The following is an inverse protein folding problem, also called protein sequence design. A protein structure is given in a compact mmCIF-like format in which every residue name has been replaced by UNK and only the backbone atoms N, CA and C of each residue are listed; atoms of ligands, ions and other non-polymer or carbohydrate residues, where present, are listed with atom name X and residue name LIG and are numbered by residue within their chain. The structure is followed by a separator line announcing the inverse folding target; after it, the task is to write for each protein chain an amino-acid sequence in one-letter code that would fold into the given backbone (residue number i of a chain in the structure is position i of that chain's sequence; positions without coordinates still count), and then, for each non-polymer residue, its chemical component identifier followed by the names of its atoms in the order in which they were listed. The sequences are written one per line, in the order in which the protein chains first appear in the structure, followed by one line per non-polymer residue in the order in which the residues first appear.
data_IF_524845145927
#
_entry.id   IF_524845145927
#
_cell.length_a   1.000
_cell.length_b   1.000
_cell.length_c   1.000
_cell.angle_alpha   90.00
_cell.angle_beta   90.00
_cell.angle_gamma   90.00
#
_symmetry.space_group_name_H-M   'P 1'
#
loop_
_entity.id
_entity.type
_entity.pdbx_description
1 polymer ?
#
# COMPACT_ATOMS: atom_id res chain seq x y z
N UNK A 1 -20.56 13.10 -0.99
CA UNK A 1 -19.26 13.21 -2.11
C UNK A 1 -18.03 13.91 -0.86
N UNK A 2 -18.17 14.74 0.19
CA UNK A 2 -17.10 15.47 1.38
C UNK A 2 -16.27 14.00 1.95
N UNK A 3 -17.57 13.50 2.25
CA UNK A 3 -16.59 12.07 3.31
C UNK A 3 -15.59 11.28 2.52
N UNK A 4 -15.73 10.85 1.44
CA UNK A 4 -14.98 9.98 0.69
C UNK A 4 -13.73 10.62 0.01
N UNK A 5 -13.57 11.65 -0.28
CA UNK A 5 -12.97 12.92 -0.73
C UNK A 5 -11.96 13.01 0.35
N UNK A 6 -12.45 12.84 1.89
CA UNK A 6 -11.72 13.27 3.10
C UNK A 6 -10.88 12.33 3.67
N UNK A 7 -11.28 10.87 3.08
CA UNK A 7 -10.81 9.44 3.15
C UNK A 7 -9.80 9.56 2.81
N UNK A 8 -9.99 9.46 1.07
CA UNK A 8 -9.07 9.40 0.28
C UNK A 8 -7.69 10.21 0.30
N UNK A 9 -7.61 11.56 0.45
CA UNK A 9 -6.88 12.47 1.07
C UNK A 9 -6.16 12.15 2.16
N UNK A 10 -6.87 11.50 3.47
CA UNK A 10 -6.13 11.14 4.28
C UNK A 10 -5.27 9.64 4.35
N UNK A 11 -6.12 9.05 3.50
CA UNK A 11 -5.42 7.59 2.78
C UNK A 11 -4.05 8.23 2.06
N UNK A 12 -3.98 8.65 1.31
CA UNK A 12 -3.11 9.14 0.37
C UNK A 12 -1.67 9.82 1.30
N UNK A 13 -2.02 10.59 2.36
CA UNK A 13 -1.13 11.19 3.24
C UNK A 13 -0.56 9.89 3.90
N UNK A 14 -0.82 9.38 4.71
CA UNK A 14 -0.90 7.93 5.15
C UNK A 14 -0.17 6.83 4.09
N UNK A 15 -0.26 6.47 3.02
CA UNK A 15 0.48 6.18 2.04
C UNK A 15 2.04 6.49 1.49
N UNK A 16 1.63 7.89 1.24
CA UNK A 16 2.93 8.78 0.35
C UNK A 16 4.24 8.11 0.59
N UNK A 17 4.77 7.87 1.52
CA UNK A 17 5.99 7.40 1.97
C UNK A 17 6.30 5.98 1.41
N UNK A 18 4.96 5.30 1.26
CA UNK A 18 5.03 3.67 0.42
C UNK A 18 5.54 3.65 -1.16
N UNK A 19 5.31 4.89 -1.63
CA UNK A 19 4.96 5.31 -2.79
C UNK A 19 7.11 5.16 -3.40
N UNK A 20 7.78 5.61 -2.74
CA UNK A 20 9.02 5.49 -2.82
C UNK A 20 9.79 4.09 -3.04
N UNK A 21 9.45 3.15 -2.38
CA UNK A 21 9.40 1.85 -2.02
C UNK A 21 8.76 0.73 -3.04
N UNK A 22 7.48 1.17 -3.68
CA UNK A 22 6.96 0.21 -4.62
C UNK A 22 7.02 0.69 -5.75
N UNK A 23 7.35 2.12 -6.03
CA UNK A 23 7.43 2.78 -7.57
C UNK A 23 8.48 1.78 -8.59
N UNK A 24 9.54 1.59 -7.97
CA UNK A 24 10.77 1.18 -8.70
C UNK A 24 10.04 -0.46 -9.27
N UNK A 25 9.68 -1.58 -8.48
CA UNK A 25 9.36 -2.75 -8.04
C UNK A 25 8.23 -2.43 -9.29
N UNK A 26 7.08 -1.57 -9.21
CA UNK A 26 6.37 -1.67 -10.32
C UNK A 26 6.98 -1.15 -11.61
N UNK A 27 7.89 -0.35 -11.59
CA UNK A 27 8.32 -0.74 -13.02
C UNK A 27 8.66 -1.79 -13.64
N UNK A 28 9.55 -2.59 -12.87
CA UNK A 28 9.94 -4.17 -13.06
C UNK A 28 8.78 -5.27 -13.39
N UNK A 29 7.66 -5.14 -13.08
CA UNK A 29 6.35 -6.03 -13.84
C UNK A 29 5.55 -5.38 -15.14
N UNK A 30 6.02 -4.25 -14.88
CA UNK A 30 5.41 -3.72 -16.15
C UNK A 30 5.57 -4.37 -17.80
N UNK A 31 4.86 -4.24 -18.84
CA UNK A 31 5.54 -4.68 -20.46
C UNK A 31 6.02 -3.82 -20.62
N UNK A 32 7.26 -3.89 -21.30
CA UNK A 32 8.56 -3.26 -22.13
C UNK A 32 7.83 -2.09 -22.70
N UNK A 33 6.66 -1.82 -23.37
CA UNK A 33 6.13 -0.60 -23.65
C UNK A 33 5.68 0.14 -22.35
N UNK A 34 5.52 0.22 -21.28
CA UNK A 34 4.99 0.76 -20.65
C UNK A 34 6.26 1.26 -19.81
N UNK A 35 7.59 0.66 -19.47
CA UNK A 35 8.34 0.94 -18.86
C UNK A 35 9.09 2.10 -19.22
N UNK A 36 9.36 2.33 -20.25
CA UNK A 36 9.93 3.72 -20.68
C UNK A 36 9.32 4.58 -20.34
N UNK A 37 7.34 5.06 -20.48
CA UNK A 37 6.92 6.29 -20.08
C UNK A 37 6.56 6.31 -18.51
N UNK A 38 6.72 5.14 -17.95
CA UNK A 38 6.42 5.00 -16.23
C UNK A 38 7.89 5.28 -16.05
N UNK A 39 8.95 5.16 -16.10
CA UNK A 39 10.06 5.65 -16.09
C UNK A 39 10.39 7.04 -15.99
N UNK A 40 10.04 8.08 -17.34
CA UNK A 40 10.05 9.16 -17.54
C UNK A 40 9.23 9.95 -16.65
N UNK A 41 7.80 9.20 -16.30
CA UNK A 41 6.99 10.24 -15.65
C UNK A 41 7.65 9.90 -14.13
N UNK A 42 7.89 9.18 -14.05
CA UNK A 42 8.02 9.05 -12.25
C UNK A 42 9.84 9.42 -11.87
N UNK A 43 10.80 9.43 -12.81
CA UNK A 43 11.54 10.10 -12.78
C UNK A 43 11.79 11.81 -12.62
N UNK A 44 10.58 11.84 -13.45
CA UNK A 44 10.08 13.42 -13.22
C UNK A 44 9.37 13.78 -12.43
N UNK A 45 8.36 12.49 -11.69
CA UNK A 45 7.69 13.24 -10.21
C UNK A 45 9.10 13.22 -9.37
N UNK A 46 9.74 12.28 -8.82
CA UNK A 46 10.46 12.42 -7.55
C UNK A 46 11.94 13.74 -8.06
N UNK A 47 12.39 13.88 -9.10
CA UNK A 47 13.47 14.62 -9.69
C UNK A 47 14.34 14.23 -9.68
N UNK A 48 14.66 12.64 -9.33
CA UNK A 48 15.87 11.99 -9.69
C UNK A 48 15.65 10.40 -9.98
N UNK A 49 16.65 9.55 -10.41
CA UNK A 49 16.63 8.45 -11.29
C UNK A 49 15.91 7.51 -10.10
N UNK A 50 15.58 6.16 -11.24
CA UNK A 50 14.12 5.22 -10.05
C UNK A 50 15.40 4.62 -9.01
N UNK A 51 16.63 3.99 -9.56
CA UNK A 51 17.41 3.30 -8.98
C UNK A 51 17.92 4.35 -7.74
N UNK A 52 17.84 5.57 -7.52
CA UNK A 52 18.14 6.61 -6.38
C UNK A 52 16.39 6.82 -5.53
N UNK A 53 15.39 6.51 -5.79
CA UNK A 53 14.28 6.24 -5.45
C UNK A 53 14.23 5.55 -3.95
N UNK A 54 14.54 4.23 -3.90
CA UNK A 54 14.24 3.73 -3.09
C UNK A 54 15.28 3.66 -1.92
N UNK A 55 15.51 4.49 -0.71
CA UNK A 55 16.52 4.22 0.31
C UNK A 55 16.91 2.68 0.24
N UNK A 56 18.11 2.10 0.85
CA UNK A 56 18.37 0.70 1.09
C UNK A 56 17.79 0.73 2.42
N UNK A 57 16.79 -0.02 2.53
CA UNK A 57 16.19 -0.74 4.37
C UNK A 57 17.32 -1.48 4.85
N UNK A 58 18.86 -1.53 4.81
CA UNK A 58 19.57 -1.54 5.40
C UNK A 58 20.43 0.05 5.78
N UNK A 59 20.24 0.95 5.21
CA UNK A 59 20.83 2.31 5.74
C UNK A 59 20.01 2.91 6.90
N UNK A 60 20.54 3.91 7.53
CA UNK A 60 19.89 4.56 8.87
C UNK A 60 18.66 5.14 7.89
N UNK A 61 18.68 5.82 7.11
CA UNK A 61 17.56 6.69 6.02
C UNK A 61 16.32 5.95 5.59
N UNK A 62 17.08 4.36 5.10
CA UNK A 62 15.97 3.85 4.96
C UNK A 62 15.06 2.97 5.76
N UNK A 63 15.93 2.94 6.89
CA UNK A 63 15.20 2.46 8.03
C UNK A 63 13.76 3.52 8.58
N UNK A 64 14.35 5.14 8.54
CA UNK A 64 13.69 5.60 9.24
C UNK A 64 12.54 6.13 8.27
N UNK A 65 12.64 5.93 6.86
CA UNK A 65 11.71 6.25 5.74
C UNK A 65 10.98 4.95 5.44
N UNK A 66 11.27 3.47 6.17
CA UNK A 66 10.41 2.42 6.66
C UNK A 66 9.41 2.43 7.20
N UNK A 67 10.41 3.05 8.87
CA UNK A 67 9.35 3.40 9.70
C UNK A 67 8.54 4.32 9.74
N UNK A 68 8.29 5.58 8.72
CA UNK A 68 7.15 6.52 8.36
C UNK A 68 6.08 5.44 7.44
N UNK A 69 6.73 4.58 6.90
CA UNK A 69 5.44 3.68 6.11
C UNK A 69 5.16 3.07 7.31
N UNK A 70 5.41 2.26 8.36
CA UNK A 70 5.07 1.89 9.39
C UNK A 70 4.23 2.53 10.43
N UNK A 71 4.32 3.89 10.60
CA UNK A 71 3.47 4.52 11.28
C UNK A 71 1.99 5.23 9.92
N UNK A 72 2.32 5.52 8.55
CA UNK A 72 1.35 5.20 7.90
C UNK A 72 0.48 4.17 7.98
N UNK A 73 0.63 3.11 7.84
CA UNK A 73 -0.14 1.90 8.33
C UNK A 73 -1.18 1.85 9.79
N UNK A 74 0.26 1.86 10.66
CA UNK A 74 -0.60 2.41 11.73
C UNK A 74 -1.73 3.24 12.30
N UNK A 75 -1.90 4.66 11.23
CA UNK A 75 -2.59 5.42 11.48
C UNK A 75 -4.12 5.10 10.61
N UNK A 76 -4.21 3.79 9.75
CA UNK A 76 -5.02 3.75 9.22
C UNK A 76 -5.38 2.23 10.08
N UNK A 77 -4.97 1.66 10.53
CA UNK A 77 -5.24 0.08 11.67
C UNK A 77 -5.99 1.01 12.75
N UNK A 78 -5.94 1.77 12.88
CA UNK A 78 -6.60 3.32 14.15
C UNK A 78 -7.81 3.43 13.13
N UNK A 79 -8.28 3.47 12.39
CA UNK A 79 -9.90 3.49 11.61
C UNK A 79 -10.53 2.40 11.66
N UNK A 80 -10.27 0.89 11.09
CA UNK A 80 -10.41 -0.28 11.42
C UNK A 80 -10.61 -0.69 13.21
N UNK A 81 -9.64 0.38 13.73
CA UNK A 81 -10.00 -0.55 15.65
C UNK A 81 -11.06 0.39 16.00
N UNK A 82 -11.51 1.21 15.13
CA UNK A 82 -12.99 1.72 15.91
C UNK A 82 -13.88 0.42 15.14
N UNK A 83 -14.20 0.22 14.38
CA UNK A 83 -15.12 -0.72 13.82
C UNK A 83 -16.19 -1.22 15.38
N UNK A 84 -16.02 -1.04 16.49
CA UNK A 84 -16.48 -1.70 17.68
C UNK A 84 -16.24 -3.16 17.95
N UNK A 85 -15.03 -3.65 16.74
CA UNK A 85 -14.86 -5.31 17.04
C UNK A 85 -16.19 -6.14 16.19
N UNK A 86 -17.30 -5.81 15.38
CA UNK A 86 -17.61 -6.19 14.91
C UNK A 86 -17.43 -6.50 13.61
N UNK A 87 -16.47 -6.83 13.17
CA UNK A 87 -16.17 -7.71 11.63
C UNK A 87 -15.04 -7.16 11.42
N UNK A 88 -14.45 -7.82 10.16
CA UNK A 88 -12.59 -6.71 9.49
C UNK A 88 -12.65 -5.70 8.72
N UNK A 89 -13.73 -5.26 8.66
CA UNK A 89 -14.02 -4.04 7.86
C UNK A 89 -14.04 -2.72 8.52
N UNK A 90 -13.81 -1.84 7.60
CA UNK A 90 -14.29 -0.19 8.55
C UNK A 90 -15.08 0.35 9.32
N UNK A 91 -16.22 -0.33 8.79
CA UNK A 91 -17.51 -0.14 9.23
C UNK A 91 -18.27 -1.30 9.79
N UNK A 92 -17.78 -2.26 10.02
CA UNK A 92 -18.18 -3.46 10.88
C UNK A 92 -17.92 -4.56 10.12
N UNK A 93 -19.29 -5.35 9.78
CA UNK A 93 -19.62 -6.48 9.40
C UNK A 93 -19.58 -6.65 7.86
N UNK A 94 -19.66 -5.68 7.22
CA UNK A 94 -20.25 -5.20 5.71
C UNK A 94 -18.68 -4.55 4.99
N UNK A 95 -18.13 -5.40 4.17
CA UNK A 95 -17.32 -4.70 3.31
C UNK A 95 -18.01 -3.29 2.80
N UNK A 96 -17.43 -1.91 3.18
CA UNK A 96 -17.53 -0.76 2.12
C UNK A 96 -16.22 -0.02 1.12
N UNK A 97 -16.44 1.22 0.49
CA UNK A 97 -15.66 1.87 -0.27
C UNK A 97 -14.33 1.90 0.10
N UNK A 98 -14.32 2.62 1.44
CA UNK A 98 -12.62 2.44 2.35
C UNK A 98 -12.03 1.25 2.15
N UNK A 99 -12.32 -0.05 2.42
CA UNK A 99 -12.27 -1.25 2.56
C UNK A 99 -11.53 -1.73 1.10
N UNK A 100 -12.63 -1.39 -0.07
CA UNK A 100 -11.95 -1.76 -1.45
C UNK A 100 -11.05 -1.03 -2.08
N UNK A 101 -10.67 0.00 -1.27
CA UNK A 101 -9.57 1.19 -1.93
C UNK A 101 -8.38 0.77 -1.16
N UNK A 102 -8.67 0.33 0.18
CA UNK A 102 -7.24 -0.15 1.11
C UNK A 102 -6.96 -1.66 0.46
N UNK A 103 -7.72 -2.10 0.25
CA UNK A 103 -7.75 -3.71 -0.26
C UNK A 103 -7.19 -3.38 -1.39
N UNK A 104 -7.20 -2.64 -2.14
CA UNK A 104 -6.68 -2.36 -4.01
C UNK A 104 -5.15 -2.05 -3.86
N UNK A 105 -5.02 -1.84 -2.87
CA UNK A 105 -3.24 -1.05 -2.12
C UNK A 105 -2.55 -2.33 -1.89
N UNK A 106 -3.51 -3.25 -1.01
CA UNK A 106 -3.07 -4.14 -0.71
C UNK A 106 -2.20 -5.26 -1.70
N UNK A 107 -2.91 -5.45 -2.62
CA UNK A 107 -3.06 -5.80 -3.62
C UNK A 107 -2.27 -5.46 -4.62
N UNK A 108 -1.89 -4.32 -4.88
CA UNK A 108 -0.74 -3.85 -5.82
C UNK A 108 0.68 -3.33 -5.04
N UNK A 109 0.42 -3.84 -3.69
CA UNK A 109 1.69 -3.71 -2.87
C UNK A 109 2.51 -4.88 -3.37
N UNK A 110 1.16 -6.12 -2.81
CA UNK A 110 1.70 -7.76 -3.52
C UNK A 110 2.00 -8.03 -4.87
N UNK A 111 1.41 -7.07 -5.82
CA UNK A 111 1.76 -7.44 -7.01
C UNK A 111 3.12 -6.88 -7.35
N UNK A 112 3.47 -5.61 -6.72
CA UNK A 112 4.96 -5.24 -7.00
C UNK A 112 6.18 -6.10 -6.58
N UNK A 113 6.07 -6.30 -5.17
CA UNK A 113 6.88 -7.10 -4.56
C UNK A 113 6.83 -8.45 -4.49
N UNK A 114 5.90 -9.24 -4.55
CA UNK A 114 5.36 -10.33 -4.75
C UNK A 114 5.43 -10.83 -3.09
N UNK A 115 4.52 -12.21 -2.68
CA UNK A 115 4.29 -12.70 -1.46
C UNK A 115 5.94 -12.68 -0.57
N UNK A 116 7.17 -13.04 -1.18
CA UNK A 116 8.31 -13.69 -0.13
C UNK A 116 9.23 -12.37 0.09
N UNK A 117 8.78 -11.22 -0.63
CA UNK A 117 9.53 -10.07 -0.21
C UNK A 117 9.40 -9.78 1.18
N UNK A 118 10.36 -8.97 2.06
CA UNK A 118 10.41 -8.49 2.95
C UNK A 118 9.30 -7.61 3.12
N UNK A 119 9.16 -6.52 2.72
CA UNK A 119 8.44 -5.41 2.88
C UNK A 119 7.14 -6.20 3.03
N UNK A 120 6.97 -6.81 1.86
CA UNK A 120 5.39 -7.35 1.95
C UNK A 120 5.10 -7.88 3.34
N UNK A 121 6.02 -9.08 3.23
CA UNK A 121 5.96 -10.03 5.24
C UNK A 121 5.81 -8.79 6.07
N UNK A 122 6.74 -7.79 6.23
CA UNK A 122 6.55 -6.57 6.71
C UNK A 122 5.22 -5.74 6.99
N UNK A 123 4.53 -5.54 6.09
CA UNK A 123 3.02 -4.81 6.17
C UNK A 123 1.94 -6.02 6.31
N UNK A 124 2.43 -7.55 5.86
CA UNK A 124 1.41 -8.29 6.49
C UNK A 124 2.03 -8.86 8.03
N UNK A 125 2.50 -8.64 8.74
CA UNK A 125 3.09 -8.77 10.22
C UNK A 125 2.30 -7.71 11.06
N UNK A 126 2.57 -6.46 10.58
CA UNK A 126 2.17 -5.34 11.19
C UNK A 126 0.94 -5.36 12.04
N UNK A 127 0.81 -4.61 12.92
CA UNK A 127 -0.23 -4.53 13.88
C UNK A 127 -1.58 -5.09 14.37
N UNK A 128 -0.66 -6.58 14.82
CA UNK A 128 -1.37 -7.63 15.15
C UNK A 128 -1.99 -8.28 13.55
N UNK A 129 -1.81 -8.46 12.63
CA UNK A 129 -1.97 -9.08 11.13
C UNK A 129 -3.21 -8.51 10.67
N UNK A 130 -3.70 -7.13 11.11
CA UNK A 130 -5.28 -6.41 10.51
C UNK A 130 -5.30 -6.46 9.06
N UNK A 131 -4.06 -6.35 8.52
CA UNK A 131 -3.72 -5.73 7.03
C UNK A 131 -3.81 -7.23 6.12
N UNK A 132 -3.41 -8.64 6.43
CA UNK A 132 -3.23 -10.08 6.53
C UNK A 132 -5.16 -10.25 6.31
N UNK A 133 -5.50 -10.39 7.82
CA UNK A 133 -6.68 -10.24 7.98
C UNK A 133 -7.60 -9.33 6.52
N UNK A 134 -7.56 -8.43 6.73
CA UNK A 134 -8.51 -7.80 5.66
C UNK A 134 -8.00 -8.17 4.25
N UNK A 135 -6.55 -8.46 3.67
CA UNK A 135 -6.25 -8.81 2.71
C UNK A 135 -7.12 -10.37 2.41
N UNK A 136 -7.16 -11.38 3.60
CA UNK A 136 -7.47 -12.59 3.10
C UNK A 136 -9.11 -12.46 2.97
N UNK A 137 -10.43 -12.12 3.74
CA UNK A 137 -11.62 -11.38 3.03
C UNK A 137 -11.80 -10.54 1.79
N UNK A 138 -10.43 -10.19 1.53
CA UNK A 138 -11.05 -9.21 0.17
C UNK A 138 -10.47 -9.97 -0.80
N UNK A 139 -10.06 -11.43 -0.86
CA UNK A 139 -10.00 -12.23 -1.90
C UNK A 139 -11.20 -12.36 -2.62
N UNK A 140 -12.50 -12.89 -1.73
CA UNK A 140 -13.97 -12.92 -2.56
C UNK A 140 -14.42 -11.75 -3.77
N UNK A 141 -13.48 -10.38 -3.97
CA UNK A 141 -13.75 -9.42 -5.02
C UNK A 141 -12.24 -9.56 -5.93
N UNK A 142 -11.27 -10.30 -5.72
CA UNK A 142 -9.81 -10.13 -6.80
C UNK A 142 -9.80 -10.89 -7.77
N UNK A 143 -11.45 -11.69 -8.17
CA UNK A 143 -11.87 -12.40 -9.57
C UNK A 143 -11.54 -10.88 -10.74
N UNK A 144 -10.59 -11.84 -11.27
CA UNK A 144 -9.69 -11.85 -12.68
C UNK A 144 -11.20 -11.76 -13.94
N UNK A 145 -12.06 -10.52 -14.16
CA UNK A 145 -12.32 -11.07 -15.07
C UNK A 145 -11.95 -11.43 -16.63
N UNK A 146 -11.99 -12.40 -17.38
CA UNK A 146 -11.45 -13.00 -18.52
C UNK A 146 -11.73 -12.10 -19.54
#
# INVERSE_FOLDING_TARGET
MGLSIDFEEALDAKLATVWQFVIPAVHDILNPASQEYFRTTREKLFGKKLEDVVPSLESDEGKEEWKKVEEGFAGMAVWYSKNGGKGPFLLGERVSWPDVVVGGYLLWLKAAWGEHDRKWKDVMGWHGGIWKALGEVMKEYEKKVD
#
